data_IF_060267915582
#
_entry.id   IF_060267915582
#
_cell.length_a   1.000
_cell.length_b   1.000
_cell.length_c   1.000
_cell.angle_alpha   90.00
_cell.angle_beta   90.00
_cell.angle_gamma   90.00
#
_symmetry.space_group_name_H-M   'P 1'
#
loop_
_entity.id
_entity.type
_entity.pdbx_description
1 polymer ?
#
# COMPACT_ATOMS: atom_id res chain seq x y z
N UNK A 1 7.09 8.09 -16.06
CA UNK A 1 5.38 7.54 -16.05
C UNK A 1 4.44 8.38 -15.63
N UNK A 2 4.65 9.38 -14.44
CA UNK A 2 3.63 10.03 -13.90
C UNK A 2 2.45 10.78 -14.36
N UNK A 3 3.38 11.07 -15.80
CA UNK A 3 2.66 12.19 -16.58
C UNK A 3 1.81 11.58 -18.17
N UNK A 4 1.74 10.39 -17.98
CA UNK A 4 1.07 9.57 -18.70
C UNK A 4 0.46 8.38 -18.50
N UNK A 5 0.33 8.42 -16.97
CA UNK A 5 -0.27 6.86 -16.15
C UNK A 5 -1.11 7.95 -15.57
N UNK A 6 -2.37 7.72 -14.78
CA UNK A 6 -3.75 7.91 -13.88
C UNK A 6 -2.77 7.48 -12.45
N UNK A 7 -2.46 6.29 -12.13
CA UNK A 7 -1.91 5.96 -11.35
C UNK A 7 -0.58 5.25 -11.26
N UNK A 8 0.47 5.32 -10.91
CA UNK A 8 1.66 4.43 -10.35
C UNK A 8 1.49 4.14 -8.84
N UNK A 9 1.77 2.77 -8.66
CA UNK A 9 2.11 2.29 -7.75
C UNK A 9 3.78 2.24 -7.56
N UNK A 10 4.03 2.79 -6.28
CA UNK A 10 5.51 2.51 -6.21
C UNK A 10 5.72 1.50 -5.25
N UNK A 11 6.76 0.14 -5.16
CA UNK A 11 7.20 -0.33 -4.32
C UNK A 11 8.20 -0.61 -4.23
N UNK A 12 8.90 0.75 -3.23
CA UNK A 12 10.59 1.33 -2.70
C UNK A 12 11.15 -0.68 -2.37
N UNK A 13 12.22 -0.85 -3.09
CA UNK A 13 13.23 -1.34 -2.78
C UNK A 13 14.11 -1.84 -1.95
N UNK A 14 14.53 -0.73 -1.64
CA UNK A 14 14.93 -0.37 -0.70
C UNK A 14 14.64 -0.67 1.11
N UNK A 15 13.26 -0.56 0.73
CA UNK A 15 12.46 -0.84 2.29
C UNK A 15 11.68 -2.30 2.05
N UNK A 16 12.18 -2.92 1.07
CA UNK A 16 12.21 -4.76 0.87
C UNK A 16 13.51 -4.88 1.65
N UNK A 17 14.43 -4.63 1.56
CA UNK A 17 15.57 -5.21 1.61
C UNK A 17 16.08 -4.57 3.55
N UNK A 18 15.46 -3.43 3.38
CA UNK A 18 15.36 -3.70 5.30
C UNK A 18 14.66 -4.49 6.18
N UNK A 19 13.51 -5.08 5.65
CA UNK A 19 12.75 -6.13 5.74
C UNK A 19 13.64 -7.26 5.84
N UNK A 20 14.34 -7.74 4.72
CA UNK A 20 15.39 -9.00 5.00
C UNK A 20 16.45 -9.16 4.52
N UNK A 21 16.92 -7.92 5.54
CA UNK A 21 18.78 -7.74 6.04
C UNK A 21 19.11 -8.57 6.09
N UNK A 22 19.06 -9.89 6.58
CA UNK A 22 20.43 -10.54 6.33
C UNK A 22 19.84 -12.31 5.39
N UNK A 23 19.14 -11.46 4.69
CA UNK A 23 18.95 -12.65 3.42
C UNK A 23 19.80 -12.54 2.01
N UNK A 24 20.30 -13.49 1.68
CA UNK A 24 21.04 -13.55 0.32
C UNK A 24 20.47 -12.60 -0.23
N UNK A 25 21.46 -11.88 -1.46
CA UNK A 25 20.78 -11.31 -2.67
C UNK A 25 19.54 -12.24 -3.60
N UNK A 26 19.91 -13.18 -3.82
CA UNK A 26 18.78 -13.77 -4.37
C UNK A 26 17.72 -14.30 -4.21
N UNK A 27 17.43 -14.73 -2.51
CA UNK A 27 16.57 -14.11 -1.75
C UNK A 27 15.33 -13.65 -1.55
N UNK A 28 16.17 -12.33 -1.38
CA UNK A 28 15.77 -11.12 -1.12
C UNK A 28 14.86 -10.45 -2.94
N UNK A 29 15.59 -10.88 -3.77
CA UNK A 29 15.14 -10.66 -5.14
C UNK A 29 13.77 -11.47 -5.12
N UNK A 30 13.69 -12.81 -4.48
CA UNK A 30 12.36 -13.64 -4.95
C UNK A 30 11.56 -13.26 -3.89
N UNK A 31 11.71 -12.53 -2.67
CA UNK A 31 10.46 -11.71 -1.94
C UNK A 31 9.84 -10.88 -2.75
N UNK A 32 10.67 -9.54 -3.43
CA UNK A 32 10.52 -8.62 -3.73
C UNK A 32 9.47 -9.00 -5.38
N UNK A 33 9.68 -10.37 -5.67
CA UNK A 33 9.12 -10.95 -7.36
C UNK A 33 7.48 -11.16 -6.21
N UNK A 34 7.63 -12.06 -5.63
CA UNK A 34 6.47 -12.44 -4.77
C UNK A 34 5.61 -10.88 -4.31
N UNK A 35 5.83 -10.34 -3.48
CA UNK A 35 5.15 -9.02 -3.53
C UNK A 35 4.77 -8.23 -4.44
N UNK A 36 5.04 -8.57 -5.78
CA UNK A 36 4.86 -7.87 -6.87
C UNK A 36 3.75 -8.83 -7.47
N UNK A 37 4.10 -9.68 -7.38
CA UNK A 37 3.07 -10.90 -7.87
C UNK A 37 1.86 -11.05 -7.10
N UNK A 38 2.06 -10.59 -5.58
CA UNK A 38 0.55 -10.78 -5.09
C UNK A 38 -0.26 -9.46 -4.87
N UNK A 39 0.67 -8.29 -5.23
CA UNK A 39 0.26 -7.23 -5.46
C UNK A 39 -0.76 -7.20 -6.40
N UNK A 40 -0.16 -7.50 -7.67
CA UNK A 40 -1.18 -7.69 -9.40
C UNK A 40 -1.80 -8.60 -9.10
N UNK A 41 -1.76 -9.96 -8.65
CA UNK A 41 -3.01 -10.84 -8.44
C UNK A 41 -4.16 -10.47 -7.25
N UNK A 42 -3.51 -9.31 -6.09
CA UNK A 42 -5.26 -8.88 -5.69
C UNK A 42 -5.77 -7.77 -6.16
N UNK A 43 -4.95 -7.06 -7.00
CA UNK A 43 -5.91 -6.06 -7.91
C UNK A 43 -6.50 -6.80 -9.15
N UNK A 44 -6.06 -7.50 -9.49
CA UNK A 44 -6.72 -8.74 -10.50
C UNK A 44 -7.91 -9.22 -10.36
N UNK A 45 -7.46 -10.14 -8.96
CA UNK A 45 -8.52 -11.03 -8.12
C UNK A 45 -10.35 -10.12 -7.99
N UNK A 46 -9.99 -8.45 -7.51
CA UNK A 46 -10.99 -7.96 -7.11
C UNK A 46 -11.74 -7.76 -8.29
N UNK A 47 -11.46 -7.93 -9.14
CA UNK A 47 -12.79 -7.33 -10.62
C UNK A 47 -12.98 -9.14 -10.93
N UNK A 48 -11.82 -9.95 -11.25
CA UNK A 48 -12.47 -11.26 -12.13
C UNK A 48 -12.90 -12.53 -11.01
N UNK A 49 -13.22 -12.39 -9.83
CA UNK A 49 -12.83 -13.33 -8.84
C UNK A 49 -14.03 -13.29 -8.03
N UNK A 50 -15.20 -14.22 -8.14
CA UNK A 50 -16.26 -13.83 -7.41
C UNK A 50 -16.16 -13.80 -5.76
N UNK A 51 -16.54 -12.94 -5.08
CA UNK A 51 -16.55 -12.41 -3.44
C UNK A 51 -17.33 -12.21 -2.63
N UNK A 52 -17.50 -12.22 -1.28
CA UNK A 52 -18.61 -11.77 -0.48
C UNK A 52 -18.89 -10.20 -1.01
N UNK A 53 -18.12 -9.79 -1.26
CA UNK A 53 -18.53 -8.35 -2.19
C UNK A 53 -17.78 -8.14 -3.50
N UNK A 54 -18.30 -7.68 -4.12
CA UNK A 54 -17.78 -7.68 -5.27
C UNK A 54 -17.40 -6.50 -6.15
N UNK A 55 -16.35 -5.74 -6.77
CA UNK A 55 -16.55 -4.71 -7.06
C UNK A 55 -16.57 -5.00 -8.98
N UNK A 56 -16.56 -4.58 -9.23
CA UNK A 56 -16.58 -3.98 -10.89
C UNK A 56 -15.60 -2.88 -11.12
N UNK A 57 -14.96 -3.09 -12.84
CA UNK A 57 -13.69 -2.06 -13.47
C UNK A 57 -14.44 -0.94 -12.96
N UNK A 58 -15.44 -0.25 -12.96
CA UNK A 58 -15.93 1.36 -12.72
C UNK A 58 -15.49 1.70 -11.35
N UNK A 59 -15.92 1.13 -10.52
CA UNK A 59 -15.44 1.22 -8.97
C UNK A 59 -13.77 1.35 -8.70
N UNK A 60 -12.96 0.10 -9.01
CA UNK A 60 -10.80 0.56 -9.28
C UNK A 60 -11.13 1.40 -9.81
N UNK A 61 -11.49 1.23 -11.12
CA UNK A 61 -11.26 2.72 -11.93
C UNK A 61 -11.14 4.15 -11.18
N UNK A 62 -12.42 4.16 -10.22
CA UNK A 62 -12.75 5.56 -9.63
C UNK A 62 -11.61 5.82 -8.65
N UNK A 63 -11.33 4.86 -8.19
CA UNK A 63 -10.46 5.42 -7.07
C UNK A 63 -8.68 5.29 -7.97
N UNK A 64 -8.60 4.96 -8.97
CA UNK A 64 -7.19 4.78 -9.58
C UNK A 64 -7.39 5.89 -10.46
N UNK A 65 -8.22 6.65 -11.00
CA UNK A 65 -8.19 7.62 -12.09
C UNK A 65 -7.93 8.64 -11.20
N UNK A 66 -6.56 9.48 -11.58
CA UNK A 66 -6.36 10.66 -10.99
C UNK A 66 -5.44 10.08 -9.52
N UNK A 67 -5.05 9.11 -9.50
CA UNK A 67 -4.58 8.67 -8.08
C UNK A 67 -2.94 9.09 -7.99
N UNK A 68 -2.65 9.64 -9.54
CA UNK A 68 -1.35 9.73 -9.07
C UNK A 68 -0.31 8.88 -8.99
N UNK A 69 0.59 8.91 -7.75
CA UNK A 69 0.94 8.05 -6.83
C UNK A 69 0.41 7.16 -5.67
N UNK A 70 0.61 6.34 -5.84
CA UNK A 70 -0.23 5.16 -4.78
C UNK A 70 1.42 4.25 -4.79
N UNK A 71 0.61 3.71 -3.39
CA UNK A 71 1.78 2.82 -2.22
C UNK A 71 0.70 1.59 -1.93
N UNK A 72 1.12 0.71 -1.56
CA UNK A 72 0.53 -0.65 -1.10
C UNK A 72 0.79 -1.29 -0.15
N UNK A 73 0.17 -1.99 0.43
CA UNK A 73 0.44 -2.33 1.83
C UNK A 73 0.15 -3.99 2.48
N UNK A 74 0.54 -4.91 2.35
CA UNK A 74 0.10 -6.24 1.97
C UNK A 74 -0.02 -7.08 3.89
N UNK A 75 -0.85 -7.58 4.46
CA UNK A 75 -0.75 -8.64 5.43
C UNK A 75 -1.43 -9.67 5.21
N UNK A 76 -0.97 -10.65 6.31
CA UNK A 76 -1.20 -12.11 5.83
C UNK A 76 -1.64 -12.45 7.64
N UNK A 77 -2.25 -12.89 7.95
CA UNK A 77 -2.96 -13.13 9.50
C UNK A 77 -3.31 -15.00 9.29
N UNK A 78 -3.39 -15.55 10.10
CA UNK A 78 -3.49 -16.82 10.77
C UNK A 78 -4.42 -17.61 11.69
N UNK A 79 -4.67 -16.47 12.63
CA UNK A 79 -5.33 -16.63 13.68
C UNK A 79 -6.72 -16.57 14.30
N UNK A 80 -7.02 -16.68 15.27
CA UNK A 80 -8.27 -15.97 15.90
C UNK A 80 -8.91 -14.53 15.37
N UNK A 81 -8.30 -13.78 15.38
CA UNK A 81 -8.09 -12.63 15.09
C UNK A 81 -8.25 -12.11 13.66
N UNK A 82 -7.89 -12.87 12.47
CA UNK A 82 -7.02 -12.46 11.28
C UNK A 82 -7.49 -11.61 10.40
N UNK A 83 -8.70 -10.55 10.54
CA UNK A 83 -8.86 -9.71 10.33
C UNK A 83 -8.11 -8.33 10.46
N UNK A 84 -8.15 -8.50 12.06
CA UNK A 84 -7.23 -7.15 12.87
C UNK A 84 -5.88 -7.58 12.66
N UNK A 85 -5.66 -8.16 12.47
CA UNK A 85 -3.78 -8.85 12.42
C UNK A 85 -3.43 -8.89 11.11
N UNK A 86 -4.49 -8.74 9.63
CA UNK A 86 -3.94 -8.85 8.35
C UNK A 86 -3.65 -7.20 8.22
N UNK A 87 -4.82 -6.76 8.60
CA UNK A 87 -4.75 -5.02 8.35
C UNK A 87 -3.76 -4.04 8.77
N UNK A 88 -3.57 -4.39 10.39
CA UNK A 88 -2.62 -4.14 11.23
C UNK A 88 -1.08 -4.45 10.31
N UNK A 89 -0.87 -5.80 9.65
CA UNK A 89 0.31 -5.91 9.14
C UNK A 89 0.17 -5.42 7.79
N UNK A 90 -0.96 -5.35 7.23
CA UNK A 90 -1.14 -4.25 5.92
C UNK A 90 -0.66 -3.01 5.80
N UNK A 91 -1.37 -2.35 7.27
CA UNK A 91 -0.96 -0.57 7.69
C UNK A 91 0.54 -0.43 8.21
N UNK A 92 1.07 -1.66 8.65
CA UNK A 92 2.37 -1.40 8.80
C UNK A 92 3.47 -1.95 8.20
N UNK A 93 3.41 -2.47 6.99
CA UNK A 93 3.91 -2.82 5.48
C UNK A 93 5.40 -1.87 5.56
N UNK A 94 6.38 -2.10 4.98
CA UNK A 94 7.12 -1.32 5.02
C UNK A 94 7.21 -0.45 3.73
N UNK A 95 6.46 -1.48 2.62
CA UNK A 95 5.90 -0.80 1.64
C UNK A 95 5.46 0.23 1.29
N UNK A 96 4.41 0.61 2.34
CA UNK A 96 3.04 1.63 2.77
C UNK A 96 4.12 2.75 3.36
N UNK A 97 5.00 2.78 3.46
CA UNK A 97 5.79 3.87 4.08
C UNK A 97 5.26 4.85 4.09
N UNK A 98 4.11 5.54 4.14
CA UNK A 98 3.35 6.67 4.36
C UNK A 98 2.29 7.29 4.97
N UNK A 99 2.16 7.85 5.38
CA UNK A 99 0.94 8.58 6.41
C UNK A 99 -0.47 8.49 5.71
N UNK A 100 -1.24 7.55 5.66
CA UNK A 100 -2.57 7.30 5.40
C UNK A 100 -3.61 8.39 5.56
N UNK A 101 -2.91 8.93 6.61
CA UNK A 101 -4.02 9.98 7.02
C UNK A 101 -4.41 11.50 6.10
N UNK A 102 -3.69 11.11 5.68
CA UNK A 102 -3.89 12.45 3.93
C UNK A 102 -3.70 11.42 2.48
N UNK A 103 -4.25 10.34 2.61
CA UNK A 103 -4.46 9.88 1.33
C UNK A 103 -6.05 10.14 0.77
N UNK A 104 -5.93 10.59 -0.40
CA UNK A 104 -7.17 10.75 -1.33
C UNK A 104 -8.26 9.77 -1.61
N UNK A 105 -7.81 8.09 -1.65
CA UNK A 105 -8.30 7.27 -1.60
C UNK A 105 -7.80 5.86 -1.31
N UNK A 106 -8.45 4.96 -1.28
CA UNK A 106 -8.30 3.82 -0.67
C UNK A 106 -8.65 2.02 -1.49
N UNK A 107 -8.40 1.77 -2.41
CA UNK A 107 -8.73 0.32 -2.40
C UNK A 107 -8.20 -0.67 -1.87
N UNK A 108 -9.33 -1.75 -1.16
CA UNK A 108 -9.07 -2.40 -0.32
C UNK A 108 -9.21 -3.65 -0.58
N UNK A 109 -8.39 -5.05 -0.91
CA UNK A 109 -8.82 -6.00 -1.21
C UNK A 109 -8.61 -7.29 -0.04
N UNK A 110 -9.76 -7.73 0.38
CA UNK A 110 -9.74 -8.69 1.55
C UNK A 110 -10.20 -10.71 0.87
N UNK A 111 -8.97 -10.74 1.14
CA UNK A 111 -9.10 -11.87 0.76
C UNK A 111 -8.86 -13.25 1.52
N UNK A 112 -10.07 -14.60 2.04
CA UNK A 112 -9.73 -15.60 3.14
C UNK A 112 -10.51 -16.90 2.37
N UNK A 113 -10.61 -17.31 3.21
CA UNK A 113 -10.74 -18.76 2.65
C UNK A 113 -12.56 -19.03 3.25
N UNK A 114 -12.97 -20.22 2.65
CA UNK A 114 -14.05 -20.34 2.61
C UNK A 114 -15.29 -19.91 3.52
N UNK A 115 -14.18 -20.27 4.91
CA UNK A 115 -14.43 -20.10 6.42
C UNK A 115 -14.52 -18.42 6.87
N UNK A 116 -14.32 -17.73 6.23
CA UNK A 116 -14.05 -16.10 6.17
C UNK A 116 -15.87 -15.35 5.73
N UNK A 117 -16.30 -15.04 7.11
CA UNK A 117 -17.41 -14.34 7.44
C UNK A 117 -17.50 -12.74 6.59
N UNK A 118 -18.51 -12.36 6.26
CA UNK A 118 -18.77 -10.29 5.56
C UNK A 118 -18.36 -9.94 6.90
N UNK A 119 -18.64 -10.04 8.06
CA UNK A 119 -18.34 -9.55 9.44
C UNK A 119 -16.52 -9.13 9.76
N UNK A 120 -16.00 -10.70 9.32
CA UNK A 120 -14.74 -10.34 9.49
C UNK A 120 -14.08 -9.37 8.30
N UNK A 121 -14.49 -9.58 7.27
CA UNK A 121 -13.97 -8.37 5.97
C UNK A 121 -14.65 -6.81 6.24
N UNK A 122 -15.37 -6.94 6.64
CA UNK A 122 -16.31 -5.55 7.19
C UNK A 122 -15.37 -4.91 8.24
N UNK A 123 -14.50 -5.69 9.26
CA UNK A 123 -13.70 -5.47 10.28
C UNK A 123 -12.89 -5.12 10.18
N UNK A 124 -11.99 -5.33 8.88
CA UNK A 124 -10.81 -5.30 8.40
C UNK A 124 -10.84 -3.58 7.69
N UNK A 125 -12.17 -3.07 7.08
CA UNK A 125 -12.21 -2.15 6.37
C UNK A 125 -12.48 -0.82 7.39
N UNK A 126 -12.85 -1.28 8.48
CA UNK A 126 -13.10 -0.56 9.38
C UNK A 126 -12.28 -0.02 10.06
N UNK A 127 -11.27 -0.75 10.30
CA UNK A 127 -9.69 -0.23 11.03
C UNK A 127 -8.95 0.85 10.04
N UNK A 128 -9.27 0.84 8.63
CA UNK A 128 -9.11 1.83 8.12
C UNK A 128 -9.46 3.04 7.90
N UNK A 129 -11.16 2.70 7.93
CA UNK A 129 -11.88 3.76 7.87
C UNK A 129 -11.24 4.79 9.71
N UNK A 130 -10.72 4.37 10.02
CA UNK A 130 -10.60 5.01 11.68
C UNK A 130 -9.04 5.50 11.44
N UNK A 131 -8.26 5.27 10.22
CA UNK A 131 -6.57 5.55 9.97
C UNK A 131 -7.03 6.54 9.18
N UNK A 132 -7.55 6.60 8.06
CA UNK A 132 -7.55 7.38 6.74
C UNK A 132 -8.39 8.72 6.92
N UNK A 133 -8.01 9.99 5.70
CA UNK A 133 -8.71 10.77 5.66
C UNK A 133 -10.32 10.76 5.56
N UNK A 134 -10.84 11.44 6.95
CA UNK A 134 -12.61 11.12 6.72
C UNK A 134 -13.47 11.33 5.31
N UNK A 135 -12.71 12.20 4.38
CA UNK A 135 -13.08 12.72 3.19
C UNK A 135 -12.41 11.96 2.26
N UNK A 136 -11.71 10.92 2.38
CA UNK A 136 -10.78 9.83 1.54
C UNK A 136 -12.29 8.66 0.67
N UNK A 137 -12.03 8.66 -0.23
CA UNK A 137 -12.83 7.70 -0.80
C UNK A 137 -12.68 6.05 -0.98
N UNK A 138 -13.33 5.23 0.23
CA UNK A 138 -12.71 3.86 0.25
C UNK A 138 -13.79 3.22 -0.45
N UNK A 139 -12.80 2.21 -1.24
CA UNK A 139 -13.42 0.89 -2.32
C UNK A 139 -12.74 -0.13 -1.60
N UNK A 140 -13.94 -1.13 -1.17
CA UNK A 140 -13.45 -2.49 -1.37
C UNK A 140 -14.40 -3.44 -1.51
N UNK A 141 -13.58 -4.63 -1.46
CA UNK A 141 -14.10 -6.02 -1.81
C UNK A 141 -13.41 -7.09 -1.31
N UNK A 142 -14.01 -8.59 -1.71
CA UNK A 142 -13.83 -9.37 -1.26
C UNK A 142 -13.10 -10.82 -2.18
N UNK A 143 -12.03 -11.61 -2.19
CA UNK A 143 -12.02 -12.78 -2.89
C UNK A 143 -11.85 -14.28 -1.88
N UNK A 144 -12.14 -15.29 -2.42
CA UNK A 144 -12.49 -16.62 -1.99
C UNK A 144 -11.19 -17.04 -2.87
N UNK A 145 -10.25 -17.91 -1.72
CA UNK A 145 -8.97 -18.44 -2.22
C UNK A 145 -9.36 -19.98 -1.44
N UNK A 146 -9.33 -20.87 -1.44
CA UNK A 146 -9.59 -22.42 -1.05
C UNK A 146 -8.50 -22.93 -0.36
N UNK A 147 -7.35 -22.33 -1.04
CA UNK A 147 -6.07 -22.69 -0.45
C UNK A 147 -5.81 -21.93 1.36
N UNK A 148 -6.46 -20.73 1.02
CA UNK A 148 -6.46 -19.81 2.33
C UNK A 148 -7.09 -20.25 3.61
N UNK A 149 -7.65 -21.58 3.92
CA UNK A 149 -8.69 -21.72 4.91
C UNK A 149 -7.53 -21.36 6.14
N UNK A 150 -8.56 -20.53 7.45
CA UNK A 150 -8.37 -20.61 8.44
C UNK A 150 -7.26 -19.13 8.31
N UNK A 151 -7.20 -18.46 7.10
CA UNK A 151 -6.13 -17.52 6.64
C UNK A 151 -6.67 -16.26 6.25
N UNK A 152 -6.89 -14.89 6.62
CA UNK A 152 -6.44 -14.27 5.68
C UNK A 152 -5.63 -13.16 5.50
N UNK A 153 -5.67 -12.46 4.20
CA UNK A 153 -4.88 -11.61 3.71
C UNK A 153 -5.52 -10.13 2.84
N UNK A 154 -4.94 -9.32 3.67
CA UNK A 154 -5.38 -8.31 3.36
C UNK A 154 -3.85 -7.42 2.11
N UNK A 155 -4.64 -6.95 1.35
CA UNK A 155 -3.79 -5.71 0.67
C UNK A 155 -5.03 -4.28 0.74
N UNK A 156 -3.91 -3.55 1.01
CA UNK A 156 -4.38 -1.81 0.49
C UNK A 156 -4.07 -1.39 -0.41
N UNK A 157 -4.43 -0.46 -1.23
CA UNK A 157 -3.91 0.55 -2.08
C UNK A 157 -3.95 1.75 -1.80
N UNK A 158 -3.15 2.26 -1.12
CA UNK A 158 -3.72 3.70 -1.14
C UNK A 158 -2.87 5.36 -1.99
N UNK A 159 -3.65 5.89 -2.35
CA UNK A 159 -3.82 6.76 -3.33
C UNK A 159 -3.67 8.65 -2.78
N UNK A 160 -3.21 9.52 -3.94
CA UNK A 160 -2.81 10.81 -3.32
C UNK A 160 -1.74 11.17 -1.83
N UNK A 161 -0.99 10.07 -1.87
CA UNK A 161 0.00 10.04 -0.56
C UNK A 161 1.19 10.83 -1.15
N UNK A 162 1.72 11.37 0.15
CA UNK A 162 3.16 12.13 -0.23
C UNK A 162 4.32 11.32 0.69
N UNK A 163 4.98 11.08 -0.48
CA UNK A 163 6.18 9.78 0.61
C UNK A 163 7.45 10.69 -0.33
N UNK A 164 8.66 10.68 0.79
CA UNK A 164 9.66 11.21 0.35
C UNK A 164 10.68 10.88 -0.62
N UNK A 165 10.20 9.28 -1.02
CA UNK A 165 11.12 8.52 -1.66
C UNK A 165 10.52 8.74 -3.17
N UNK A 166 9.18 9.07 -3.36
CA UNK A 166 8.73 9.73 -4.40
C UNK A 166 8.91 10.79 -5.74
N UNK A 167 9.11 11.99 -4.16
CA UNK A 167 9.41 13.64 -4.86
C UNK A 167 10.91 13.78 -4.58
N UNK A 168 11.69 12.63 -4.07
CA UNK A 168 12.88 13.00 -3.83
C UNK A 168 13.24 13.69 -2.28
N UNK A 169 14.33 13.99 -1.49
CA UNK A 169 14.52 14.65 -0.28
C UNK A 169 14.32 16.44 -1.18
N UNK A 170 13.47 16.94 -1.22
CA UNK A 170 13.99 18.33 -1.11
C UNK A 170 15.20 19.01 -1.11
N UNK A 171 15.92 18.80 -1.31
CA UNK A 171 17.37 18.87 -0.79
C UNK A 171 17.00 21.10 -0.27
N UNK A 172 16.93 20.73 1.09
CA UNK A 172 17.11 22.17 1.86
C UNK A 172 18.73 22.79 0.87
N UNK A 173 17.85 24.21 0.44
CA UNK A 173 18.86 24.99 -0.13
C UNK A 173 19.95 24.91 1.03
N UNK A 174 21.43 25.29 0.90
CA UNK A 174 22.14 25.43 1.78
C UNK A 174 21.96 26.49 2.30
N UNK A 175 21.67 27.07 3.25
CA UNK A 175 21.44 28.63 4.04
C UNK A 175 22.66 29.24 3.23
N UNK A 176 22.33 30.13 2.76
CA UNK A 176 23.43 31.10 2.19
C UNK A 176 24.24 31.19 3.20
N UNK A 177 25.71 30.98 3.38
CA UNK A 177 27.06 31.82 3.82
C UNK A 177 27.25 32.80 3.46
N UNK A 178 26.91 33.31 4.28
CA UNK A 178 27.21 35.24 4.58
C UNK A 178 28.68 34.98 4.23
N UNK A 179 29.18 35.39 2.70
CA UNK A 179 30.12 35.97 2.01
C UNK A 179 31.23 36.76 3.30
N UNK A 180 32.05 36.13 3.58
CA UNK A 180 33.21 36.88 5.05
C UNK A 180 33.71 37.58 3.94
N UNK A 181 33.41 39.24 3.69
CA UNK A 181 34.45 39.93 3.21
C UNK A 181 36.11 40.20 3.78
N UNK A 182 36.39 40.15 2.58
CA UNK A 182 37.83 40.16 2.76
C UNK A 182 38.25 41.42 2.15
N UNK A 183 38.79 41.72 3.58
CA UNK A 183 39.52 43.38 3.32
C UNK A 183 40.67 42.81 3.22
N UNK A 184 41.26 43.66 1.97
CA UNK A 184 42.62 43.45 1.34
C UNK A 184 43.32 45.42 1.95
N UNK A 185 44.33 44.92 2.98
CA UNK A 185 44.60 45.94 3.53
C UNK A 185 45.75 45.94 2.43
N UNK A 186 46.28 47.03 1.67
CA UNK A 186 47.40 47.60 1.33
C UNK A 186 48.73 48.01 1.92
#
# INVERSE_FOLDING_TARGET
>A
LRDVADTVIVVPNDRLLDSVGQLPVRKAFKVSDEILMRSVKGITELITKPGLVNLDFADVRTVMEKGGVAMIGLGDADADSKATASVQEALRSPLLDVDIGGANSALVNVTGGPDMSIEEAEGVVEEIYDRIDPDARIIWGTSIDEELNGHMRTMVVVTGVQSPQIYGRQDQAPAAQEAEEFDYVE
#
